data_IF_587842832534
#
_entry.id   IF_587842832534
#
_cell.length_a   1.000
_cell.length_b   1.000
_cell.length_c   1.000
_cell.angle_alpha   90.00
_cell.angle_beta   90.00
_cell.angle_gamma   90.00
#
_symmetry.space_group_name_H-M   'P 1'
#
loop_
_entity.id
_entity.type
_entity.pdbx_description
1 polymer ?
#
# COMPACT_ATOMS: atom_id res chain seq x y z
N UNK A 1 -27.78 -44.18 -30.37
CA UNK A 1 -28.77 -45.65 -30.35
C UNK A 1 -27.40 -46.08 -28.75
N UNK A 2 -28.04 -46.06 -27.41
CA UNK A 2 -27.66 -46.67 -26.04
C UNK A 2 -26.70 -47.82 -26.59
N UNK A 3 -25.76 -47.71 -26.23
CA UNK A 3 -24.92 -49.29 -26.29
C UNK A 3 -24.65 -49.72 -25.10
N UNK A 4 -24.20 -51.05 -25.05
CA UNK A 4 -24.33 -51.72 -23.38
C UNK A 4 -22.81 -52.23 -23.26
N UNK A 5 -22.19 -51.81 -21.93
CA UNK A 5 -20.86 -52.13 -21.53
C UNK A 5 -20.81 -53.71 -21.78
N UNK A 6 -19.97 -54.69 -21.65
CA UNK A 6 -19.66 -55.76 -22.05
C UNK A 6 -19.99 -56.19 -20.14
N UNK A 7 -20.25 -55.84 -19.05
CA UNK A 7 -20.61 -56.05 -18.12
C UNK A 7 -21.70 -55.83 -17.80
N UNK A 8 -23.03 -55.17 -18.78
CA UNK A 8 -24.43 -55.25 -18.19
C UNK A 8 -24.38 -53.96 -17.88
N UNK A 9 -23.34 -52.75 -17.43
CA UNK A 9 -23.79 -51.41 -17.29
C UNK A 9 -24.55 -50.34 -18.65
N UNK A 10 -25.51 -49.81 -18.61
CA UNK A 10 -25.99 -49.08 -19.65
C UNK A 10 -25.18 -47.70 -19.86
N UNK A 11 -24.67 -47.65 -21.02
CA UNK A 11 -23.80 -46.30 -21.56
C UNK A 11 -24.95 -45.04 -22.27
N UNK A 12 -24.87 -44.51 -21.35
CA UNK A 12 -26.09 -43.07 -21.64
C UNK A 12 -24.92 -41.96 -22.71
N UNK A 13 -24.51 -41.40 -23.53
CA UNK A 13 -24.31 -40.08 -24.20
C UNK A 13 -24.94 -38.54 -23.61
N UNK A 14 -24.03 -38.51 -22.72
CA UNK A 14 -24.34 -36.78 -22.21
C UNK A 14 -23.93 -36.06 -23.19
N UNK A 15 -24.95 -34.99 -23.66
CA UNK A 15 -24.58 -33.84 -24.31
C UNK A 15 -23.88 -32.67 -23.42
N UNK A 16 -22.55 -32.51 -22.96
CA UNK A 16 -22.98 -31.39 -22.44
C UNK A 16 -22.65 -30.14 -23.26
N UNK A 17 -23.51 -29.17 -23.36
CA UNK A 17 -23.49 -27.76 -23.61
C UNK A 17 -22.04 -27.36 -23.60
N UNK A 18 -21.77 -26.03 -25.14
CA UNK A 18 -20.21 -25.74 -24.75
C UNK A 18 -20.64 -24.94 -23.84
N UNK A 19 -19.18 -24.72 -22.97
CA UNK A 19 -19.02 -24.11 -21.48
C UNK A 19 -19.13 -22.54 -22.07
N UNK A 20 -20.02 -22.11 -21.01
CA UNK A 20 -20.06 -20.54 -21.62
C UNK A 20 -18.80 -20.05 -20.97
N UNK A 21 -18.66 -19.09 -22.01
CA UNK A 21 -16.93 -18.26 -22.24
C UNK A 21 -17.56 -17.21 -21.55
N UNK A 22 -16.46 -16.66 -20.51
CA UNK A 22 -16.91 -15.02 -19.80
C UNK A 22 -15.92 -14.81 -19.36
N UNK A 23 -15.94 -13.25 -18.96
CA UNK A 23 -14.13 -13.14 -19.21
C UNK A 23 -14.29 -12.43 -17.50
N UNK A 24 -13.06 -12.18 -17.22
CA UNK A 24 -12.28 -12.22 -15.50
C UNK A 24 -13.28 -11.41 -14.87
N UNK A 25 -13.46 -10.33 -16.05
CA UNK A 25 -14.07 -8.86 -14.92
C UNK A 25 -15.47 -9.28 -15.05
N UNK A 26 -16.23 -10.31 -15.74
CA UNK A 26 -17.92 -10.24 -15.26
C UNK A 26 -17.65 -11.35 -14.17
N UNK A 27 -16.81 -12.04 -14.23
CA UNK A 27 -16.91 -12.91 -12.76
C UNK A 27 -17.03 -12.49 -11.50
N UNK A 28 -15.69 -11.28 -11.49
CA UNK A 28 -15.14 -10.77 -10.45
C UNK A 28 -16.43 -9.66 -9.56
N UNK A 29 -17.45 -9.06 -10.91
CA UNK A 29 -18.75 -8.26 -10.72
C UNK A 29 -19.55 -9.13 -10.38
N UNK A 30 -19.95 -10.14 -11.04
CA UNK A 30 -20.80 -10.93 -10.63
C UNK A 30 -20.96 -11.45 -9.18
N UNK A 31 -19.38 -12.20 -8.35
CA UNK A 31 -19.14 -12.59 -7.38
C UNK A 31 -19.23 -11.37 -6.06
N UNK A 32 -18.86 -10.11 -6.43
CA UNK A 32 -18.75 -9.19 -6.05
C UNK A 32 -20.07 -8.79 -5.56
N UNK A 33 -20.98 -8.38 -6.33
CA UNK A 33 -22.87 -8.37 -6.26
C UNK A 33 -23.17 -9.36 -5.71
N UNK A 34 -22.85 -10.57 -5.21
CA UNK A 34 -23.06 -11.96 -4.72
C UNK A 34 -22.54 -11.39 -3.37
N UNK A 35 -21.28 -11.22 -2.89
CA UNK A 35 -20.95 -10.82 -1.82
C UNK A 35 -21.34 -9.55 -1.00
N UNK A 36 -21.25 -8.68 -1.76
CA UNK A 36 -22.41 -7.47 -1.50
C UNK A 36 -24.05 -7.57 -0.99
N UNK A 37 -24.32 -8.14 -2.00
CA UNK A 37 -25.81 -8.90 -1.44
C UNK A 37 -26.71 -9.62 -0.29
N UNK A 38 -25.18 -10.74 0.01
CA UNK A 38 -24.98 -11.43 1.31
C UNK A 38 -24.85 -10.45 2.46
N UNK A 39 -24.10 -9.22 2.42
CA UNK A 39 -24.24 -8.87 3.56
C UNK A 39 -25.02 -7.57 3.50
N UNK A 40 -25.40 -7.48 2.90
CA UNK A 40 -26.80 -6.44 2.97
C UNK A 40 -28.27 -7.29 3.31
N UNK A 41 -28.42 -8.51 3.22
CA UNK A 41 -29.06 -9.23 3.27
C UNK A 41 -29.08 -9.94 4.86
N UNK A 42 -28.37 -9.70 5.70
CA UNK A 42 -27.88 -9.80 7.64
C UNK A 42 -28.04 -8.70 7.64
N UNK A 43 -28.30 -7.19 7.54
CA UNK A 43 -28.49 -5.70 7.85
C UNK A 43 -29.73 -5.43 7.65
N UNK A 44 -30.66 -5.76 6.30
CA UNK A 44 -31.56 -5.26 6.58
C UNK A 44 -32.86 -5.40 7.48
N UNK A 45 -33.13 -3.95 7.64
CA UNK A 45 -34.25 -3.70 9.14
C UNK A 45 -35.11 -4.10 8.78
N UNK A 46 -36.22 -5.17 9.36
CA UNK A 46 -37.17 -5.42 9.30
C UNK A 46 -38.04 -4.70 9.95
N UNK A 47 -38.13 -2.95 10.36
CA UNK A 47 -38.65 -2.22 10.86
C UNK A 47 -39.24 -1.62 9.47
N UNK A 48 -40.82 -1.13 9.72
CA UNK A 48 -41.22 0.05 8.50
C UNK A 48 -40.96 1.27 9.16
N UNK A 49 -40.62 1.76 7.54
CA UNK A 49 -40.28 3.17 7.55
C UNK A 49 -38.43 3.69 6.63
N UNK A 50 -37.85 2.96 7.05
CA UNK A 50 -36.49 3.20 6.73
C UNK A 50 -36.23 1.97 5.20
N UNK A 51 -36.76 1.38 4.99
CA UNK A 51 -36.65 0.16 4.08
C UNK A 51 -36.79 0.85 2.41
N UNK A 52 -37.26 1.76 2.11
CA UNK A 52 -37.54 2.66 1.22
C UNK A 52 -35.94 3.64 0.51
N UNK A 53 -35.66 3.96 1.93
CA UNK A 53 -34.30 4.88 1.67
C UNK A 53 -33.03 3.77 1.80
N UNK A 54 -32.81 2.66 2.30
CA UNK A 54 -31.91 1.63 2.44
C UNK A 54 -32.03 1.05 0.49
N UNK A 55 -33.16 0.72 0.04
CA UNK A 55 -33.16 0.33 -0.99
C UNK A 55 -32.75 1.51 -1.66
N UNK A 56 -32.97 2.82 -2.08
CA UNK A 56 -32.49 4.34 -2.50
C UNK A 56 -30.89 4.06 -2.60
N UNK A 57 -30.45 3.84 -1.50
CA UNK A 57 -28.93 3.97 -0.78
C UNK A 57 -28.04 2.87 -1.85
N UNK A 58 -28.89 1.44 -1.49
CA UNK A 58 -28.31 0.60 -2.39
C UNK A 58 -28.25 1.06 -3.91
N UNK A 59 -28.94 1.03 -4.13
CA UNK A 59 -29.40 1.48 -6.14
C UNK A 59 -28.47 2.31 -6.05
N UNK A 60 -28.29 3.46 -5.29
CA UNK A 60 -27.21 4.45 -5.65
C UNK A 60 -25.79 4.02 -5.60
N UNK A 61 -25.60 3.12 -4.69
CA UNK A 61 -23.87 2.40 -4.15
C UNK A 61 -23.99 1.67 -5.80
N UNK A 62 -24.81 0.66 -6.09
CA UNK A 62 -24.24 0.03 -7.26
C UNK A 62 -24.54 0.69 -8.44
N UNK A 63 -25.56 1.28 -8.86
CA UNK A 63 -25.11 2.64 -10.05
C UNK A 63 -23.44 3.48 -10.66
N UNK A 64 -23.02 3.77 -9.00
CA UNK A 64 -21.79 4.57 -8.73
C UNK A 64 -20.71 2.99 -8.68
N UNK A 65 -20.63 2.23 -8.63
CA UNK A 65 -19.96 0.53 -8.85
C UNK A 65 -20.05 0.47 -10.58
N UNK A 66 -20.91 0.64 -11.48
CA UNK A 66 -20.89 0.57 -12.75
C UNK A 66 -22.20 -0.50 -13.15
N UNK A 67 -23.06 -1.29 -12.26
CA UNK A 67 -23.90 -1.94 -12.68
C UNK A 67 -25.07 -1.68 -13.59
N UNK A 68 -25.72 -2.56 -14.25
CA UNK A 68 -26.42 -2.08 -15.02
C UNK A 68 -28.24 -2.29 -14.38
N UNK A 69 -29.05 -0.98 -14.40
CA UNK A 69 -30.20 -1.04 -14.42
C UNK A 69 -30.93 -1.88 -13.74
N UNK A 70 -30.78 -2.95 -15.03
CA UNK A 70 -31.94 -4.41 -14.66
C UNK A 70 -31.19 -4.84 -13.39
N UNK A 71 -29.80 -5.60 -13.31
CA UNK A 71 -29.60 -6.24 -12.76
C UNK A 71 -29.63 -5.68 -11.27
N UNK A 72 -29.31 -4.04 -11.19
CA UNK A 72 -29.47 -3.70 -10.04
C UNK A 72 -31.21 -3.70 -9.36
N UNK A 73 -31.88 -3.66 -10.07
CA UNK A 73 -33.60 -3.55 -10.17
C UNK A 73 -33.96 -5.18 -9.34
N UNK A 74 -33.10 -6.30 -10.22
CA UNK A 74 -33.35 -7.96 -10.00
C UNK A 74 -32.50 -7.75 -8.42
N UNK A 75 -31.30 -7.53 -7.70
CA UNK A 75 -30.79 -7.41 -6.42
C UNK A 75 -31.65 -6.73 -5.79
N UNK A 76 -32.00 -5.16 -6.08
CA UNK A 76 -32.83 -4.69 -5.03
C UNK A 76 -33.68 -5.48 -4.59
N UNK A 77 -35.04 -5.94 -5.56
CA UNK A 77 -36.03 -6.57 -5.81
C UNK A 77 -35.83 -7.81 -4.92
N UNK A 78 -34.74 -8.88 -5.21
CA UNK A 78 -34.59 -10.29 -4.34
C UNK A 78 -34.09 -9.91 -2.69
N UNK A 79 -33.02 -8.48 -2.89
CA UNK A 79 -33.06 -8.43 -1.15
C UNK A 79 -34.31 -8.34 -0.41
N UNK A 80 -35.13 -6.80 -0.77
CA UNK A 80 -36.66 -6.72 -0.24
C UNK A 80 -37.24 -8.19 -0.12
N UNK A 81 -37.16 -8.69 -1.05
CA UNK A 81 -38.51 -9.79 -0.72
C UNK A 81 -37.97 -10.60 -0.15
N UNK A 82 -36.70 -10.91 -0.38
CA UNK A 82 -36.28 -12.30 1.30
C UNK A 82 -36.20 -11.50 2.86
N UNK A 83 -35.89 -10.29 2.75
CA UNK A 83 -36.12 -9.71 3.91
C UNK A 83 -37.35 -9.40 4.49
N UNK A 84 -38.60 -9.91 3.78
CA UNK A 84 -39.98 -9.55 4.10
C UNK A 84 -40.64 -8.53 3.51
N UNK A 85 -40.27 -7.51 2.67
CA UNK A 85 -40.45 -6.52 2.22
C UNK A 85 -41.56 -6.47 1.36
N UNK A 86 -43.02 -5.86 2.09
CA UNK A 86 -44.37 -6.17 1.25
C UNK A 86 -44.30 -5.55 0.00
N UNK A 87 -44.00 -4.79 0.14
CA UNK A 87 -43.67 -2.99 -1.55
C UNK A 87 -42.35 -3.50 -2.03
N UNK A 88 -42.14 -4.92 -2.05
CA UNK A 88 -40.67 -5.54 -2.83
C UNK A 88 -40.54 -5.02 -4.59
N UNK A 89 -42.05 -4.58 -4.78
CA UNK A 89 -42.18 -4.89 -6.36
C UNK A 89 -41.72 -3.48 -6.69
N UNK A 90 -42.06 -2.17 -5.70
CA UNK A 90 -41.99 -0.93 -5.76
C UNK A 90 -40.98 -0.14 -5.20
N UNK A 91 -39.58 -1.41 -5.10
CA UNK A 91 -38.16 -0.95 -4.61
C UNK A 91 -37.31 -1.27 -6.28
N UNK A 92 -37.86 -1.69 -6.83
CA UNK A 92 -37.05 -1.13 -8.33
C UNK A 92 -37.26 0.01 -8.61
N UNK A 93 -36.23 0.88 -8.27
CA UNK A 93 -36.01 2.01 -9.00
C UNK A 93 -34.59 2.65 -9.34
N UNK A 94 -34.61 1.86 -10.32
CA UNK A 94 -32.89 1.90 -10.64
C UNK A 94 -32.53 3.63 -11.81
N UNK A 95 -33.85 3.04 -13.04
CA UNK A 95 -34.22 4.05 -13.84
C UNK A 95 -34.17 5.39 -13.30
N UNK A 96 -34.96 5.62 -11.94
CA UNK A 96 -34.99 7.15 -12.04
C UNK A 96 -34.05 7.60 -11.01
N UNK A 97 -33.66 6.84 -10.04
CA UNK A 97 -32.41 6.79 -9.26
C UNK A 97 -30.90 7.76 -10.15
N UNK A 98 -31.12 6.82 -11.50
CA UNK A 98 -29.65 7.07 -12.29
C UNK A 98 -29.82 8.37 -13.19
N UNK A 99 -31.32 8.69 -13.69
CA UNK A 99 -31.85 9.75 -13.27
C UNK A 99 -31.09 11.19 -13.21
N UNK A 100 -31.55 11.23 -11.99
CA UNK A 100 -31.35 11.86 -10.70
C UNK A 100 -29.82 12.07 -10.57
N UNK A 101 -29.24 11.11 -10.73
CA UNK A 101 -27.32 10.96 -9.98
C UNK A 101 -26.72 11.71 -11.50
N UNK A 102 -27.43 11.50 -12.54
CA UNK A 102 -27.15 12.03 -14.01
C UNK A 102 -27.05 13.43 -14.09
N UNK A 103 -28.20 13.94 -13.56
CA UNK A 103 -28.73 15.18 -13.21
C UNK A 103 -27.78 16.44 -12.27
N UNK A 104 -26.88 15.02 -11.54
CA UNK A 104 -26.43 15.90 -10.23
C UNK A 104 -27.27 15.89 -8.98
N UNK A 105 -28.59 15.76 -8.75
CA UNK A 105 -29.46 15.56 -8.19
C UNK A 105 -28.61 15.04 -6.72
N UNK A 106 -29.38 15.06 -5.51
CA UNK A 106 -28.61 14.50 -4.56
C UNK A 106 -29.39 12.77 -4.51
N UNK A 107 -28.51 11.95 -4.33
CA UNK A 107 -29.17 10.62 -4.46
C UNK A 107 -28.34 9.90 -3.36
N UNK A 108 -29.11 9.11 -2.50
CA UNK A 108 -28.23 8.19 -1.66
C UNK A 108 -27.05 7.24 -1.83
N UNK A 109 -26.52 6.64 -0.87
CA UNK A 109 -25.12 5.72 -1.48
C UNK A 109 -24.51 5.63 -0.17
N UNK A 110 -23.36 5.48 0.14
CA UNK A 110 -22.66 4.06 0.71
C UNK A 110 -22.52 4.45 2.11
N UNK A 111 -22.51 6.23 2.05
CA UNK A 111 -22.63 7.27 3.66
C UNK A 111 -23.66 7.02 4.32
N UNK A 112 -24.74 7.02 3.44
CA UNK A 112 -26.27 7.07 3.71
C UNK A 112 -26.60 5.26 4.21
N UNK A 113 -26.09 4.37 3.33
CA UNK A 113 -26.38 2.98 3.29
C UNK A 113 -25.61 2.56 5.07
N UNK A 114 -24.44 3.01 5.04
CA UNK A 114 -23.58 2.92 6.26
C UNK A 114 -24.66 2.93 7.64
N UNK A 115 -25.37 4.58 7.59
CA UNK A 115 -25.67 4.80 8.55
C UNK A 115 -26.94 4.54 8.94
N UNK A 116 -28.07 4.04 7.50
CA UNK A 116 -29.26 3.17 7.34
C UNK A 116 -28.79 1.47 8.09
N UNK A 117 -27.97 1.15 7.62
CA UNK A 117 -27.78 -0.40 8.29
C UNK A 117 -26.93 -0.95 9.27
N UNK A 118 -26.68 0.77 10.15
CA UNK A 118 -25.38 0.52 11.40
C UNK A 118 -24.33 -0.22 11.24
N UNK A 119 -23.64 -0.03 9.80
CA UNK A 119 -22.83 -1.06 9.16
C UNK A 119 -21.34 -0.51 10.22
N UNK A 120 -20.59 -1.17 10.51
CA UNK A 120 -19.08 -0.86 11.03
C UNK A 120 -18.21 -0.37 9.91
N UNK A 121 -17.45 0.21 10.18
CA UNK A 121 -16.21 0.30 9.31
C UNK A 121 -15.48 -0.58 8.32
N UNK A 122 -15.53 -1.42 8.81
CA UNK A 122 -14.80 -3.25 8.53
C UNK A 122 -16.14 -3.20 7.20
N UNK A 123 -17.43 -3.32 7.50
CA UNK A 123 -18.38 -3.64 6.29
C UNK A 123 -18.40 -2.59 5.43
N UNK A 124 -17.98 -2.13 5.39
CA UNK A 124 -17.75 -0.67 4.49
C UNK A 124 -16.78 -0.51 3.77
N UNK A 125 -15.52 -0.88 4.20
CA UNK A 125 -14.43 -1.29 3.30
C UNK A 125 -14.42 -2.69 2.74
N UNK A 126 -15.30 -3.33 3.07
CA UNK A 126 -15.50 -5.29 2.53
C UNK A 126 -16.18 -4.62 1.18
N UNK A 127 -17.43 -3.84 1.37
CA UNK A 127 -18.71 -3.51 0.40
C UNK A 127 -17.72 -2.79 -0.76
N UNK A 128 -16.73 -1.76 -0.24
CA UNK A 128 -15.64 -1.36 -1.59
C UNK A 128 -14.90 -2.64 -2.32
N UNK A 129 -14.20 -3.02 -1.73
CA UNK A 129 -13.52 -3.98 -2.38
C UNK A 129 -14.69 -5.19 -3.42
N UNK A 130 -15.57 -5.74 -2.50
CA UNK A 130 -16.26 -6.84 -3.34
C UNK A 130 -17.08 -5.53 -4.81
N UNK A 131 -17.31 -4.45 -4.78
CA UNK A 131 -17.93 -3.37 -5.53
C UNK A 131 -17.18 -2.84 -6.09
N UNK A 132 -15.30 -2.96 -6.44
CA UNK A 132 -14.13 -2.44 -6.48
C UNK A 132 -14.28 -0.85 -6.32
N UNK A 133 -15.01 -0.17 -5.95
CA UNK A 133 -15.38 1.45 -5.34
C UNK A 133 -14.37 1.76 -4.93
N UNK A 134 -13.41 2.33 -5.36
CA UNK A 134 -12.51 3.86 -4.97
C UNK A 134 -12.67 4.31 -4.14
N UNK A 135 -11.58 4.56 -3.38
CA UNK A 135 -11.97 5.20 -2.06
C UNK A 135 -11.26 6.46 -2.32
N UNK A 136 -12.24 7.56 -2.46
CA UNK A 136 -11.75 8.75 -2.88
C UNK A 136 -10.57 9.33 -1.50
N UNK A 137 -9.68 9.65 -2.18
CA UNK A 137 -8.65 10.09 -1.49
C UNK A 137 -8.90 11.42 -0.95
N UNK A 138 -9.10 11.77 0.49
CA UNK A 138 -9.31 13.22 1.69
C UNK A 138 -7.86 13.40 1.59
N UNK A 139 -7.98 14.41 0.18
CA UNK A 139 -6.40 15.81 0.02
C UNK A 139 -7.30 16.60 1.52
N UNK A 140 -6.16 16.37 2.62
CA UNK A 140 -5.97 18.07 3.03
C UNK A 140 -6.15 19.24 2.36
N UNK A 141 -6.77 20.24 2.69
CA UNK A 141 -7.00 21.45 1.86
C UNK A 141 -5.64 22.24 1.71
N UNK A 142 -4.98 22.59 1.15
CA UNK A 142 -3.53 23.16 0.98
C UNK A 142 -3.75 24.20 1.42
N UNK A 143 -2.75 24.30 2.18
CA UNK A 143 -2.49 25.52 3.30
C UNK A 143 -1.63 26.61 2.55
N UNK A 144 -1.97 27.39 2.14
CA UNK A 144 -1.42 28.64 1.65
C UNK A 144 -1.10 29.75 2.58
N UNK A 145 0.37 29.81 2.13
CA UNK A 145 1.13 30.79 3.47
C UNK A 145 1.26 31.95 2.55
N UNK A 146 1.30 33.18 2.98
CA UNK A 146 1.77 34.58 2.33
C UNK A 146 2.97 34.60 2.94
N UNK A 147 4.16 35.37 2.04
CA UNK A 147 5.25 35.80 2.64
C UNK A 147 5.38 36.52 3.59
N UNK A 148 4.85 37.58 3.48
CA UNK A 148 4.24 38.89 4.17
C UNK A 148 4.06 39.10 5.52
N UNK A 149 3.12 37.79 5.39
CA UNK A 149 2.13 37.24 7.16
C UNK A 149 3.05 36.57 7.83
N UNK A 150 4.48 36.13 7.47
CA UNK A 150 4.83 34.99 7.88
C UNK A 150 6.30 35.70 8.22
N UNK A 151 6.50 36.81 7.67
CA UNK A 151 7.90 37.22 7.91
C UNK A 151 8.32 37.76 9.40
N UNK A 152 7.33 37.88 10.37
CA UNK A 152 7.66 38.05 11.87
C UNK A 152 7.93 36.48 12.48
N UNK A 153 7.71 35.17 11.62
CA UNK A 153 7.40 33.97 12.46
C UNK A 153 9.16 33.72 12.68
N UNK A 154 9.15 33.05 13.92
CA UNK A 154 10.66 32.50 13.54
C UNK A 154 11.08 31.34 12.67
N UNK A 155 11.79 31.41 11.84
CA UNK A 155 12.44 29.71 10.84
C UNK A 155 12.34 29.08 11.97
N UNK A 156 12.19 27.79 11.70
CA UNK A 156 11.75 26.32 12.27
C UNK A 156 13.49 26.16 12.36
N UNK A 157 14.26 26.11 13.35
CA UNK A 157 15.61 25.54 12.78
C UNK A 157 15.72 24.36 11.99
N UNK A 158 16.47 23.77 11.28
CA UNK A 158 16.59 22.47 10.66
C UNK A 158 16.81 21.11 11.33
N UNK A 159 16.57 20.23 11.37
CA UNK A 159 17.38 18.89 12.18
C UNK A 159 18.33 18.54 10.86
N UNK A 160 19.52 18.52 11.30
CA UNK A 160 20.49 18.02 11.04
C UNK A 160 20.95 16.20 11.83
N UNK A 161 21.50 15.72 10.78
CA UNK A 161 22.13 14.37 11.22
C UNK A 161 23.68 14.42 10.26
N UNK A 162 24.16 15.25 9.53
CA UNK A 162 25.16 16.02 9.21
C UNK A 162 24.87 17.45 8.78
N UNK A 163 25.35 18.30 9.48
CA UNK A 163 24.88 19.90 8.79
C UNK A 163 25.03 20.04 7.32
N UNK A 164 23.71 20.48 7.10
CA UNK A 164 24.28 21.23 5.98
C UNK A 164 24.32 20.32 4.55
N UNK A 165 24.17 18.78 5.07
CA UNK A 165 24.23 17.76 3.81
C UNK A 165 23.30 17.02 4.21
N UNK A 166 23.04 16.27 5.44
CA UNK A 166 21.74 15.13 5.53
C UNK A 166 20.89 15.61 6.66
N UNK A 167 19.73 16.19 6.07
CA UNK A 167 18.45 16.74 6.69
C UNK A 167 17.72 15.37 7.28
N UNK A 168 17.21 15.65 8.43
CA UNK A 168 15.89 14.64 9.44
C UNK A 168 14.89 14.96 8.01
N UNK A 169 13.70 13.50 7.76
CA UNK A 169 12.51 13.85 7.62
C UNK A 169 12.64 14.40 6.06
N UNK A 170 14.25 14.14 5.59
CA UNK A 170 13.79 14.35 3.80
C UNK A 170 14.83 13.37 3.28
N UNK A 171 14.90 13.30 1.84
CA UNK A 171 15.31 12.46 0.76
C UNK A 171 16.79 12.98 0.78
N UNK A 172 18.18 12.32 0.48
CA UNK A 172 19.15 12.77 -0.22
C UNK A 172 19.74 12.19 -1.23
N UNK A 173 19.99 12.32 -2.43
CA UNK A 173 20.15 11.38 -3.53
C UNK A 173 21.73 11.40 -4.08
N UNK A 174 22.37 10.36 -3.90
CA UNK A 174 23.73 10.37 -4.61
C UNK A 174 23.23 9.76 -6.21
N UNK A 175 24.02 10.32 -7.15
CA UNK A 175 23.64 10.00 -8.60
C UNK A 175 25.01 10.37 -9.39
N UNK A 176 24.61 9.16 -10.08
CA UNK A 176 26.65 9.32 -11.23
C UNK A 176 26.80 8.09 -11.64
N UNK A 177 27.57 7.61 -13.12
CA UNK A 177 27.95 6.44 -13.53
C UNK A 177 27.96 5.61 -12.94
N UNK A 178 27.86 3.71 -13.34
CA UNK A 178 28.26 3.02 -12.79
C UNK A 178 30.05 2.94 -12.36
N UNK A 179 30.62 2.41 -11.24
CA UNK A 179 31.82 2.44 -10.61
C UNK A 179 32.27 4.18 -10.44
N UNK A 180 31.72 5.08 -10.07
CA UNK A 180 31.93 5.99 -9.59
C UNK A 180 32.29 6.00 -7.90
N UNK A 181 31.80 5.08 -7.33
CA UNK A 181 31.73 4.86 -6.12
C UNK A 181 30.31 5.14 -5.13
N UNK A 182 29.43 5.63 -5.67
CA UNK A 182 28.04 5.53 -4.80
C UNK A 182 27.76 4.70 -3.98
N UNK A 183 28.43 3.48 -4.27
CA UNK A 183 27.76 2.41 -3.29
C UNK A 183 28.82 2.38 -2.16
N UNK A 184 29.81 2.61 -2.00
CA UNK A 184 31.08 2.79 -1.22
C UNK A 184 30.85 4.06 -0.07
N UNK A 185 30.26 4.78 -1.10
CA UNK A 185 30.27 6.36 -0.37
C UNK A 185 28.58 6.21 0.64
N UNK A 186 27.93 5.53 0.09
CA UNK A 186 26.74 5.65 0.96
C UNK A 186 27.35 4.63 2.35
N UNK A 187 27.82 3.79 2.01
CA UNK A 187 28.51 2.41 3.32
C UNK A 187 29.47 3.14 3.77
N UNK A 188 30.08 4.43 3.62
CA UNK A 188 30.99 4.90 4.52
C UNK A 188 30.12 5.92 5.34
N UNK A 189 29.03 6.29 4.83
CA UNK A 189 27.89 7.15 5.72
C UNK A 189 27.38 6.56 6.13
N UNK A 190 26.80 5.67 6.23
CA UNK A 190 26.26 4.90 7.09
C UNK A 190 27.08 4.65 8.91
N UNK A 191 28.16 3.86 8.50
CA UNK A 191 29.36 3.88 9.22
C UNK A 191 30.07 4.81 9.61
N UNK A 192 30.10 6.00 9.26
CA UNK A 192 30.13 7.50 9.86
C UNK A 192 29.37 8.31 10.68
N UNK A 193 27.91 7.71 10.79
CA UNK A 193 26.72 7.88 11.38
C UNK A 193 27.07 6.99 12.78
N UNK A 194 26.95 5.74 12.49
CA UNK A 194 26.42 4.61 13.36
C UNK A 194 28.23 4.65 14.41
N UNK A 195 29.20 4.86 13.72
CA UNK A 195 30.61 4.89 14.68
C UNK A 195 30.59 6.25 14.91
N UNK A 196 30.01 7.37 14.87
CA UNK A 196 30.22 8.60 14.95
C UNK A 196 32.01 9.12 14.67
N UNK A 197 31.74 9.23 13.59
CA UNK A 197 33.12 9.39 12.94
C UNK A 197 33.14 10.91 12.99
N UNK A 198 34.83 11.75 13.45
CA UNK A 198 34.63 13.55 13.74
C UNK A 198 33.72 13.79 12.36
N UNK A 199 34.25 13.42 11.22
CA UNK A 199 33.96 14.45 10.44
C UNK A 199 33.29 13.44 9.04
N UNK A 200 33.00 13.69 7.70
CA UNK A 200 32.15 13.07 6.94
C UNK A 200 32.03 14.48 5.76
N UNK A 201 32.92 14.01 4.78
CA UNK A 201 33.65 15.15 3.55
C UNK A 201 33.77 16.71 4.09
N UNK A 202 34.09 16.19 5.33
CA UNK A 202 34.95 17.77 5.69
C UNK A 202 33.55 18.34 6.81
N UNK A 203 32.48 17.47 7.04
CA UNK A 203 31.86 18.24 7.96
C UNK A 203 31.69 17.24 9.11
N UNK A 204 31.31 18.50 10.23
CA UNK A 204 31.17 17.51 12.01
C UNK A 204 30.35 16.56 11.99
N UNK A 205 30.32 15.50 12.59
CA UNK A 205 29.42 14.59 12.94
C UNK A 205 28.58 15.09 14.01
N UNK A 206 27.48 15.74 14.43
CA UNK A 206 27.35 16.41 15.86
C UNK A 206 27.14 15.11 17.15
N UNK A 207 26.60 13.74 16.51
CA UNK A 207 25.64 12.57 17.20
C UNK A 207 25.78 11.15 16.55
N UNK A 208 26.15 10.28 17.29
CA UNK A 208 25.76 9.20 16.27
C UNK A 208 24.42 8.22 15.90
N UNK A 209 24.08 7.82 15.14
CA UNK A 209 22.73 7.38 14.52
C UNK A 209 22.90 6.32 13.88
N UNK A 210 21.78 5.73 14.09
CA UNK A 210 21.64 4.16 13.70
C UNK A 210 21.25 4.37 12.32
N UNK A 211 22.05 3.54 11.44
CA UNK A 211 21.85 3.43 10.32
C UNK A 211 21.07 1.61 9.74
N UNK A 212 20.06 1.88 9.00
CA UNK A 212 19.49 0.86 8.43
C UNK A 212 20.38 0.59 6.58
N UNK A 213 20.82 -0.09 5.62
CA UNK A 213 21.24 -0.15 4.52
C UNK A 213 20.79 -1.22 3.67
N UNK A 214 19.94 -0.36 3.32
CA UNK A 214 19.06 -1.72 1.80
C UNK A 214 19.85 -1.50 0.63
N UNK A 215 20.93 -2.70 0.34
CA UNK A 215 21.44 -3.10 -1.02
C UNK A 215 20.84 -4.52 -2.21
N UNK A 216 20.58 -4.07 -3.05
CA UNK A 216 20.03 -4.87 -4.02
C UNK A 216 21.54 -5.25 -5.11
N UNK A 217 22.38 -4.92 -5.14
CA UNK A 217 23.45 -5.53 -6.18
C UNK A 217 24.41 -6.04 -5.28
N UNK A 218 24.58 -5.66 -4.23
CA UNK A 218 25.93 -6.58 -3.32
C UNK A 218 25.31 -7.21 -2.62
N UNK A 219 25.97 -8.57 -2.47
CA UNK A 219 25.34 -9.64 -1.46
C UNK A 219 26.06 -9.40 0.09
N UNK A 220 25.42 -10.12 1.28
CA UNK A 220 25.57 -9.93 2.78
C UNK A 220 26.96 -9.92 2.61
N UNK A 221 27.90 -11.09 2.02
CA UNK A 221 29.36 -10.76 2.30
C UNK A 221 29.80 -9.63 1.77
N UNK A 222 29.71 -9.11 0.11
CA UNK A 222 30.19 -7.83 -0.06
C UNK A 222 30.19 -6.35 0.60
N UNK A 223 29.13 -6.44 1.24
CA UNK A 223 28.84 -5.51 2.65
C UNK A 223 29.53 -5.96 3.95
N UNK A 224 29.69 -6.96 4.07
CA UNK A 224 30.33 -7.17 5.72
C UNK A 224 31.88 -6.93 5.16
N UNK A 225 32.58 -7.40 4.01
CA UNK A 225 33.72 -6.97 3.94
C UNK A 225 34.20 -5.66 3.86
N UNK A 226 32.91 -4.32 3.26
CA UNK A 226 33.28 -2.79 2.94
C UNK A 226 33.10 -2.76 4.19
N UNK A 227 32.06 -3.31 5.07
CA UNK A 227 32.24 -2.56 6.71
C UNK A 227 33.55 -2.92 7.52
N UNK A 228 34.11 -4.19 6.89
CA UNK A 228 35.47 -4.78 7.86
C UNK A 228 36.29 -3.65 7.24
N UNK A 229 36.79 -3.34 6.06
CA UNK A 229 37.66 -2.22 5.17
C UNK A 229 37.55 -1.07 6.11
N UNK A 230 36.48 -0.94 5.93
CA UNK A 230 36.09 0.74 7.09
C UNK A 230 36.33 0.58 8.57
N UNK A 231 36.12 -0.89 8.94
CA UNK A 231 36.65 -0.92 10.06
C UNK A 231 37.77 -0.49 10.74
N UNK A 232 38.91 -1.56 9.94
CA UNK A 232 40.40 -1.21 9.88
C UNK A 232 40.57 -0.16 9.40
N UNK A 233 40.51 0.56 8.49
CA UNK A 233 40.74 1.26 8.37
C UNK A 233 40.65 3.05 9.37
N UNK A 234 39.42 2.78 9.80
CA UNK A 234 39.25 3.90 10.83
C UNK A 234 39.81 3.43 12.37
N UNK A 235 39.88 1.88 12.60
CA UNK A 235 40.42 1.37 13.85
C UNK A 235 39.18 1.46 14.51
N UNK A 236 37.77 1.19 14.40
CA UNK A 236 36.88 1.08 14.42
C UNK A 236 36.65 -0.29 15.67
N UNK A 237 36.15 0.08 17.17
CA UNK A 237 36.52 -1.00 18.21
C UNK A 237 34.83 -0.75 18.46
N UNK A 238 34.31 -2.23 18.36
CA UNK A 238 33.15 -2.42 19.13
C UNK A 238 33.02 -2.57 20.45
N UNK A 239 32.18 -1.97 21.60
CA UNK A 239 31.92 -2.88 22.77
C UNK A 239 31.59 -4.27 22.63
N UNK A 240 32.47 -5.58 22.63
CA UNK A 240 31.94 -6.97 22.61
C UNK A 240 30.60 -7.43 22.83
N UNK A 241 29.87 -8.03 22.31
CA UNK A 241 28.93 -8.86 22.79
C UNK A 241 29.66 -10.12 22.62
N UNK A 242 29.52 -10.86 24.38
CA UNK A 242 30.32 -12.27 24.28
C UNK A 242 31.89 -12.09 24.47
N UNK A 243 32.10 -12.24 26.21
CA UNK A 243 33.13 -12.72 26.26
C UNK A 243 34.47 -12.51 26.73
N UNK A 244 35.05 -11.15 26.30
CA UNK A 244 36.17 -10.64 26.64
C UNK A 244 36.42 -9.60 26.47
N UNK A 245 36.60 -8.90 28.39
CA UNK A 245 36.84 -7.28 28.41
C UNK A 245 37.98 -6.52 27.79
N UNK A 246 38.20 -5.14 27.21
CA UNK A 246 39.04 -4.71 27.37
C UNK A 246 38.07 -3.31 27.66
N UNK A 247 39.08 -2.10 27.93
CA UNK A 247 38.35 -1.27 28.62
C UNK A 247 38.65 0.28 27.44
N UNK A 248 37.15 0.95 27.44
CA UNK A 248 37.24 2.48 27.28
C UNK A 248 37.29 2.84 25.49
N UNK A 249 36.23 3.12 25.51
CA UNK A 249 35.61 4.04 24.61
C UNK A 249 34.59 4.49 25.13
N UNK A 250 34.81 6.10 25.31
CA UNK A 250 33.49 7.02 26.20
C UNK A 250 32.72 7.17 24.50
N UNK A 251 32.55 6.92 23.37
CA UNK A 251 31.91 7.38 22.16
C UNK A 251 31.01 6.17 22.61
N UNK A 252 29.83 6.68 22.16
CA UNK A 252 28.44 6.11 21.81
C UNK A 252 28.24 5.87 20.52
N UNK A 253 28.14 4.49 20.68
CA UNK A 253 27.96 3.76 19.11
C UNK A 253 26.88 3.46 19.19
N UNK A 254 25.96 3.48 17.80
CA UNK A 254 24.84 3.07 17.35
C UNK A 254 24.78 1.62 16.22
N UNK A 255 23.82 0.97 16.32
CA UNK A 255 24.03 -0.30 15.13
C UNK A 255 23.96 -0.09 14.06
N UNK A 256 24.14 -0.45 12.68
CA UNK A 256 24.38 -0.43 11.76
C UNK A 256 23.68 -2.00 10.81
N UNK A 257 22.25 -1.73 10.41
CA UNK A 257 21.17 -2.91 9.64
C UNK A 257 21.36 -2.95 8.52
N UNK A 258 22.38 -4.32 7.98
CA UNK A 258 22.07 -4.60 6.62
C UNK A 258 20.65 -5.65 5.69
N UNK A 259 20.47 -5.35 4.82
CA UNK A 259 19.49 -5.62 3.85
C UNK A 259 20.42 -5.90 2.57
N UNK A 260 20.43 -7.35 2.37
CA UNK A 260 20.91 -7.45 0.57
C UNK A 260 20.22 -8.44 -0.04
N UNK A 261 19.28 -7.90 -1.55
CA UNK A 261 18.52 -8.37 -2.10
C UNK A 261 19.46 -8.95 -3.50
N UNK A 262 20.75 -9.01 -3.23
CA UNK A 262 21.48 -9.54 -4.29
C UNK A 262 21.31 -11.13 -4.30
N UNK A 263 20.90 -12.17 -3.54
CA UNK A 263 20.50 -13.25 -3.61
C UNK A 263 18.99 -13.40 -4.01
N UNK A 264 18.31 -12.83 -3.23
CA UNK A 264 17.07 -12.88 -3.17
C UNK A 264 16.45 -11.17 -3.36
N UNK A 265 15.60 -10.88 -4.06
CA UNK A 265 15.53 -9.35 -4.58
C UNK A 265 13.98 -9.27 -3.66
N UNK A 266 14.15 -8.26 -2.85
CA UNK A 266 12.48 -7.73 -1.99
C UNK A 266 12.57 -6.40 -2.72
N UNK A 267 11.38 -5.96 -2.56
CA UNK A 267 10.78 -4.65 -2.88
C UNK A 267 9.48 -4.24 -2.08
N UNK A 268 9.78 -3.09 -2.27
CA UNK A 268 8.60 -2.50 -1.25
C UNK A 268 7.29 -1.53 -2.03
N UNK A 269 7.30 -2.04 -2.97
CA UNK A 269 6.20 -1.72 -3.60
C UNK A 269 5.91 -2.21 -4.82
N UNK A 270 4.64 -2.15 -5.87
CA UNK A 270 4.78 -2.11 -7.19
C UNK A 270 3.46 -1.38 -7.79
N UNK A 271 4.34 -0.81 -8.95
CA UNK A 271 3.63 -0.11 -10.15
C UNK A 271 2.36 -0.43 -10.49
N UNK A 272 1.36 0.00 -10.11
CA UNK A 272 0.38 -0.67 -11.34
C UNK A 272 -0.58 0.35 -12.05
N UNK A 273 -0.99 0.54 -13.06
CA UNK A 273 -1.38 2.04 -13.71
C UNK A 273 -0.99 3.05 -12.82
N UNK A 274 0.43 3.37 -12.43
CA UNK A 274 0.92 4.85 -12.15
C UNK A 274 0.20 4.83 -10.58
N UNK A 275 -0.06 3.92 -9.74
CA UNK A 275 -0.49 3.57 -8.25
C UNK A 275 0.78 2.54 -7.64
N UNK A 276 1.71 3.50 -6.38
CA UNK A 276 2.19 2.79 -5.86
C UNK A 276 1.36 1.51 -4.73
N UNK A 277 1.32 0.55 -4.86
CA UNK A 277 0.70 -0.72 -4.18
C UNK A 277 1.90 -1.26 -2.94
N UNK A 278 1.99 -0.85 -1.84
CA UNK A 278 3.17 -1.48 -0.91
C UNK A 278 3.41 -3.09 -0.93
N UNK A 279 4.47 -3.35 -1.25
CA UNK A 279 4.72 -4.83 -0.57
C UNK A 279 4.58 -4.90 0.74
N UNK A 280 4.31 -6.23 1.02
CA UNK A 280 4.71 -7.22 2.47
C UNK A 280 6.19 -6.35 3.02
N UNK A 281 6.81 -6.15 2.06
CA UNK A 281 8.00 -6.18 3.16
C UNK A 281 8.27 -4.44 3.07
N UNK A 282 7.22 -4.17 2.91
CA UNK A 282 7.62 -2.19 3.52
C UNK A 282 7.14 -2.35 4.80
N UNK A 283 6.18 -2.70 5.50
CA UNK A 283 5.46 -3.37 6.56
C UNK A 283 6.62 -3.63 7.59
N UNK A 284 7.49 -5.27 7.10
CA UNK A 284 8.63 -5.69 7.63
C UNK A 284 9.54 -4.38 8.16
N UNK A 285 9.53 -3.92 7.11
CA UNK A 285 11.27 -3.24 7.25
C UNK A 285 10.22 -1.52 8.00
N UNK A 286 9.35 -1.14 7.65
CA UNK A 286 8.79 0.20 8.73
C UNK A 286 8.71 -0.69 10.07
N UNK A 287 8.62 -1.48 10.52
CA UNK A 287 8.22 -2.15 11.79
C UNK A 287 9.96 -1.99 12.17
N UNK A 288 10.83 -2.57 11.57
CA UNK A 288 12.03 -2.60 11.97
C UNK A 288 12.79 -1.58 12.49
N UNK A 289 12.24 -0.62 10.84
CA UNK A 289 13.09 1.37 11.62
C UNK A 289 12.39 1.14 12.47
N UNK A 290 10.86 1.91 12.98
CA UNK A 290 10.65 1.96 14.56
C UNK A 290 11.10 1.04 15.46
N UNK A 291 11.07 -0.51 15.51
CA UNK A 291 11.50 -1.25 16.74
C UNK A 291 13.07 -0.38 17.07
N UNK A 292 14.06 -0.73 16.20
CA UNK A 292 15.86 0.21 16.30
C UNK A 292 15.61 1.59 16.20
N UNK A 293 14.79 2.15 16.23
CA UNK A 293 14.49 3.66 16.01
C UNK A 293 15.80 4.29 15.46
N UNK A 294 15.75 3.50 13.87
CA UNK A 294 16.66 3.86 12.67
C UNK A 294 16.52 5.49 12.33
N UNK A 295 17.51 6.10 12.47
CA UNK A 295 17.59 7.46 11.93
C UNK A 295 18.02 7.65 10.65
N UNK A 296 18.77 6.82 10.11
CA UNK A 296 19.15 6.79 8.47
C UNK A 296 18.65 5.73 7.96
N UNK A 297 18.45 5.81 6.76
CA UNK A 297 17.60 4.75 5.72
C UNK A 297 19.20 5.30 4.58
N UNK A 298 19.42 4.29 4.22
CA UNK A 298 20.39 4.16 3.05
C UNK A 298 20.03 3.09 2.07
N UNK A 299 19.14 3.48 0.61
CA UNK A 299 18.37 2.55 -0.13
C UNK A 299 19.49 2.91 -1.85
N UNK A 300 20.21 1.57 -1.83
CA UNK A 300 21.39 1.58 -3.34
C UNK A 300 20.68 0.34 -4.00
N UNK A 301 20.32 0.15 -5.20
CA UNK A 301 19.50 1.61 -5.82
C UNK A 301 18.37 1.73 -5.70
N UNK A 302 17.56 2.98 -5.74
CA UNK A 302 16.17 3.06 -5.16
C UNK A 302 15.53 2.45 -6.05
N UNK A 303 15.88 2.14 -7.60
CA UNK A 303 14.68 2.32 -8.67
C UNK A 303 14.56 0.61 -8.90
N UNK A 304 15.39 -0.37 -7.62
CA UNK A 304 15.46 -1.63 -7.74
C UNK A 304 14.30 -2.19 -6.37
N UNK A 305 13.91 -1.11 -5.77
CA UNK A 305 12.93 -1.38 -4.63
C UNK A 305 11.46 -1.53 -5.09
N UNK A 306 11.42 -1.14 -6.41
CA UNK A 306 10.06 -1.03 -6.80
C UNK A 306 10.09 -1.81 -8.10
N UNK A 307 8.83 -3.08 -8.47
CA UNK A 307 8.35 -4.01 -9.24
C UNK A 307 7.75 -2.70 -10.61
N UNK A 308 7.65 -2.70 -11.69
CA UNK A 308 7.29 -2.15 -12.93
C UNK A 308 7.77 -0.63 -12.99
N UNK A 309 8.81 -0.92 -12.56
CA UNK A 309 9.58 0.56 -12.65
C UNK A 309 11.03 -0.20 -14.19
N UNK A 310 11.33 0.65 -14.92
CA UNK A 310 12.40 0.59 -15.66
C UNK A 310 13.45 1.36 -15.41
N UNK A 311 14.79 0.96 -15.04
CA UNK A 311 15.77 1.51 -14.44
C UNK A 311 16.53 2.21 -15.54
N UNK A 312 16.23 1.82 -16.69
CA UNK A 312 16.80 2.52 -18.21
C UNK A 312 15.84 3.88 -18.99
N UNK A 313 14.57 3.82 -18.52
CA UNK A 313 13.49 4.78 -19.03
C UNK A 313 13.65 6.47 -17.79
N UNK A 314 13.68 7.28 -18.07
CA UNK A 314 13.63 9.04 -17.33
C UNK A 314 12.44 8.66 -16.81
N UNK A 315 11.27 8.99 -17.53
CA UNK A 315 10.27 8.90 -16.99
C UNK A 315 9.65 8.34 -15.67
N UNK A 316 10.06 6.66 -15.49
CA UNK A 316 9.92 6.19 -14.25
C UNK A 316 10.46 6.41 -13.64
N UNK A 317 11.26 7.06 -13.26
CA UNK A 317 12.39 7.88 -11.95
C UNK A 317 11.69 8.91 -11.57
N UNK A 318 10.92 9.69 -12.53
CA UNK A 318 10.42 11.11 -12.15
C UNK A 318 8.82 10.49 -11.33
N UNK A 319 8.27 9.72 -11.42
CA UNK A 319 6.89 9.08 -10.91
C UNK A 319 7.00 8.10 -9.70
N UNK A 320 8.34 7.50 -9.16
CA UNK A 320 8.77 6.36 -8.07
C UNK A 320 9.05 7.48 -6.79
#
# INVERSE_FOLDING_TARGET
PPSVHIKGEAITWERHESLTKTSSEQITQCVGLLAFTSIILNFYKSVSGERNDVCDAITGVLLRAGFGTEDIDTTVTFIAQHCGDEEYRKRAKAKTIKKNLDEKKKVLGLPALQKLLELQNDDIDKIREFLNISKKENHEPLKFLSYFENLNKPIPKPKWLIPGLIMKNTVFMISGFGGSGKSSLSVLLGITGAHHLKSFMGRDVPYPFSTLIMNQEDTMDQLRLKASAYKKHFKLTKPVFQGEIFENTDQKICDITFVSGAEKKFTLGKFTKDILIPSPHYEEIRNKVLENNIELIIVDPFILLFEGISENEASHVSTA
#
